data_IF_716098337536
#
_entry.id   IF_716098337536
#
_cell.length_a   1.000
_cell.length_b   1.000
_cell.length_c   1.000
_cell.angle_alpha   90.00
_cell.angle_beta   90.00
_cell.angle_gamma   90.00
#
_symmetry.space_group_name_H-M   'P 1'
#
loop_
_entity.id
_entity.type
_entity.pdbx_description
1 polymer ?
#
# COMPACT_ATOMS: atom_id res chain seq x y z
N UNK A 1 9.00 -17.32 11.29
CA UNK A 1 8.26 -17.59 11.09
C UNK A 1 6.60 -16.87 11.32
N UNK A 2 6.62 -16.34 12.74
CA UNK A 2 5.30 -15.86 12.77
C UNK A 2 5.22 -14.17 13.08
N UNK A 3 6.82 -13.30 12.62
CA UNK A 3 6.32 -11.94 12.84
C UNK A 3 6.05 -11.81 10.79
N UNK A 4 6.49 -12.68 10.26
CA UNK A 4 5.86 -12.84 8.74
C UNK A 4 4.77 -13.01 8.33
N UNK A 5 4.18 -13.91 8.97
CA UNK A 5 2.35 -14.32 9.09
C UNK A 5 1.88 -13.01 9.54
N UNK A 6 2.32 -12.20 10.47
CA UNK A 6 1.92 -11.24 11.03
C UNK A 6 1.87 -9.85 9.94
N UNK A 7 3.46 -9.43 9.06
CA UNK A 7 3.15 -8.37 8.19
C UNK A 7 2.42 -8.69 7.52
N UNK A 8 2.61 -10.04 6.63
CA UNK A 8 1.60 -10.45 5.34
C UNK A 8 0.23 -10.45 5.55
N UNK A 9 0.21 -11.00 6.76
CA UNK A 9 -1.75 -10.52 7.20
C UNK A 9 -1.99 -9.24 7.23
N UNK A 10 -1.44 -8.19 7.73
CA UNK A 10 -1.31 -6.72 8.11
C UNK A 10 -1.89 -6.05 6.77
N UNK A 11 -0.37 -6.62 5.74
CA UNK A 11 -0.73 -5.75 4.41
C UNK A 11 -1.38 -6.53 3.84
N UNK A 12 -1.94 -7.63 3.82
CA UNK A 12 -2.83 -8.54 3.32
C UNK A 12 -4.66 -7.77 3.18
N UNK A 13 -4.91 -7.77 4.87
CA UNK A 13 -5.91 -7.07 5.39
C UNK A 13 -6.10 -5.53 4.66
N UNK A 14 -5.11 -4.65 5.23
CA UNK A 14 -4.93 -3.83 4.58
C UNK A 14 -5.48 -2.90 3.10
N UNK A 15 -4.52 -4.06 1.89
CA UNK A 15 -4.40 -3.91 0.95
C UNK A 15 -6.00 -4.57 0.10
N UNK A 16 -6.86 -5.23 1.05
CA UNK A 16 -7.99 -5.74 0.65
C UNK A 16 -8.99 -5.08 0.86
N UNK A 17 -8.92 -4.69 2.13
CA UNK A 17 -9.68 -3.34 2.70
C UNK A 17 -9.49 -2.13 1.68
N UNK A 18 -8.35 -1.49 1.73
CA UNK A 18 -8.11 -0.70 0.39
C UNK A 18 -8.90 -0.48 -0.80
N UNK A 19 -8.61 -1.98 -1.77
CA UNK A 19 -9.05 -2.26 -2.75
C UNK A 19 -10.56 -2.50 -2.37
N UNK A 20 -11.02 -2.62 -2.02
CA UNK A 20 -13.14 -3.04 -1.78
C UNK A 20 -13.36 -1.61 -1.72
N UNK A 21 -12.93 -0.75 -0.25
CA UNK A 21 -13.73 0.44 -0.06
C UNK A 21 -13.10 1.66 -1.39
N UNK A 22 -12.11 1.51 -1.94
CA UNK A 22 -11.82 1.97 -2.86
C UNK A 22 -12.54 1.96 -3.86
N UNK A 23 -12.72 0.98 -4.15
CA UNK A 23 -13.98 0.65 -5.82
C UNK A 23 -15.46 0.80 -5.27
N UNK A 24 -15.86 0.28 -3.80
CA UNK A 24 -17.47 0.01 -3.66
C UNK A 24 -17.95 2.00 -3.52
N UNK A 25 -16.92 2.68 -2.38
CA UNK A 25 -16.62 3.96 -2.43
C UNK A 25 -16.13 4.96 -3.22
N UNK A 26 -15.54 4.51 -3.71
CA UNK A 26 -15.52 5.50 -5.09
C UNK A 26 -16.26 5.09 -6.59
N UNK A 27 -17.10 4.28 -6.65
CA UNK A 27 -18.15 4.33 -7.49
C UNK A 27 -19.42 4.86 -7.06
N UNK A 28 -19.99 4.85 -5.78
CA UNK A 28 -20.72 5.58 -5.43
C UNK A 28 -20.46 6.97 -5.76
N UNK A 29 -19.10 7.15 -4.93
CA UNK A 29 -19.02 9.14 -5.23
C UNK A 29 -19.01 9.64 -6.49
N UNK A 30 -18.05 8.48 -7.09
CA UNK A 30 -18.25 9.90 -8.80
C UNK A 30 -18.74 8.87 -9.91
N UNK A 31 -19.64 8.38 -9.67
CA UNK A 31 -20.41 7.76 -10.54
C UNK A 31 -20.16 6.48 -11.87
N UNK A 32 -18.56 6.23 -11.58
CA UNK A 32 -17.89 5.52 -12.97
C UNK A 32 -16.75 4.80 -11.75
N UNK A 33 -16.34 3.78 -12.43
CA UNK A 33 -14.83 2.83 -12.02
C UNK A 33 -13.84 3.44 -11.85
N UNK A 34 -13.66 3.85 -10.66
CA UNK A 34 -12.05 4.62 -10.19
C UNK A 34 -11.41 3.61 -10.56
N UNK A 35 -11.32 2.47 -11.15
CA UNK A 35 -10.08 1.43 -11.61
C UNK A 35 -10.94 -0.02 -12.06
N UNK A 36 -10.50 0.13 -13.79
CA UNK A 36 -11.31 -0.85 -14.15
C UNK A 36 -10.70 -2.05 -13.90
N UNK A 37 -11.36 -3.09 -14.71
CA UNK A 37 -11.00 -4.82 -14.28
C UNK A 37 -10.10 -5.20 -14.56
N UNK A 38 -9.32 -4.62 -15.69
CA UNK A 38 -8.50 -4.65 -16.52
C UNK A 38 -7.50 -4.30 -16.09
N UNK A 39 -7.65 -3.01 -15.35
CA UNK A 39 -5.99 -2.60 -14.44
C UNK A 39 -5.62 -3.31 -12.89
N UNK A 40 -7.38 -3.75 -12.96
CA UNK A 40 -7.16 -4.57 -11.60
C UNK A 40 -6.59 -5.84 -11.84
N UNK A 41 -6.81 -6.55 -12.72
CA UNK A 41 -5.99 -7.71 -13.54
C UNK A 41 -4.64 -7.67 -13.64
N UNK A 42 -4.19 -6.39 -14.14
CA UNK A 42 -2.62 -5.83 -14.08
C UNK A 42 -1.95 -5.62 -12.74
N UNK A 43 -2.72 -5.09 -11.84
CA UNK A 43 -2.26 -5.10 -10.70
C UNK A 43 -1.93 -6.35 -9.68
N UNK A 44 -2.72 -6.94 -10.16
CA UNK A 44 -2.85 -8.44 -9.24
C UNK A 44 -1.21 -9.18 -9.88
N UNK A 45 -1.37 -9.04 -11.38
CA UNK A 45 -0.70 -9.98 -12.01
C UNK A 45 1.09 -8.97 -11.69
N UNK A 46 0.99 -8.10 -11.27
CA UNK A 46 2.54 -7.46 -11.10
C UNK A 46 2.98 -7.56 -9.82
N UNK A 47 1.92 -7.49 -8.84
CA UNK A 47 2.10 -8.38 -7.33
C UNK A 47 2.13 -9.08 -6.83
N UNK A 48 1.74 -9.96 -8.15
CA UNK A 48 2.27 -11.41 -7.68
C UNK A 48 3.53 -11.97 -8.13
N UNK A 49 4.28 -11.22 -9.37
CA UNK A 49 5.64 -11.44 -9.87
C UNK A 49 6.23 -11.20 -8.36
N UNK A 50 6.23 -9.90 -7.78
CA UNK A 50 6.92 -9.15 -6.87
C UNK A 50 7.26 -10.54 -5.77
N UNK A 51 5.64 -10.96 -5.67
CA UNK A 51 5.58 -12.03 -4.36
C UNK A 51 6.27 -13.44 -4.47
N UNK A 52 6.58 -13.60 -6.16
CA UNK A 52 7.15 -15.09 -6.00
C UNK A 52 8.63 -14.86 -5.95
N UNK A 53 9.08 -13.39 -6.33
CA UNK A 53 10.73 -13.30 -6.24
C UNK A 53 11.20 -12.75 -4.90
N UNK A 54 9.73 -12.34 -4.00
CA UNK A 54 10.37 -12.67 -2.66
C UNK A 54 10.27 -14.08 -1.88
N UNK A 55 9.69 -14.95 -2.66
CA UNK A 55 9.39 -16.18 -2.19
C UNK A 55 10.55 -17.26 -2.64
N UNK A 56 11.11 -16.83 -3.28
CA UNK A 56 12.58 -17.44 -3.64
C UNK A 56 13.73 -17.12 -2.80
N UNK A 57 13.94 -15.93 -2.06
CA UNK A 57 14.47 -15.63 -0.92
C UNK A 57 14.59 -16.44 0.18
N UNK A 58 15.54 -17.40 0.79
CA UNK A 58 16.15 -18.42 1.36
C UNK A 58 16.66 -17.78 2.83
N UNK A 59 16.16 -16.07 3.06
CA UNK A 59 16.62 -15.72 4.42
C UNK A 59 16.28 -14.99 5.58
N UNK A 60 14.98 -15.45 5.55
CA UNK A 60 13.93 -14.63 6.58
C UNK A 60 13.67 -15.45 8.04
N UNK A 61 14.32 -15.89 8.72
CA UNK A 61 14.05 -17.08 9.68
C UNK A 61 14.28 -16.15 10.77
N UNK A 62 13.38 -15.85 11.58
CA UNK A 62 13.41 -15.44 12.90
C UNK A 62 12.48 -16.52 13.96
N UNK A 63 12.96 -16.35 15.31
CA UNK A 63 12.68 -17.96 15.86
C UNK A 63 12.29 -17.42 17.43
N UNK A 64 11.13 -16.52 17.26
CA UNK A 64 10.83 -16.15 18.46
C UNK A 64 9.12 -16.61 18.63
N UNK A 65 8.71 -16.93 19.47
CA UNK A 65 6.88 -16.95 19.72
C UNK A 65 6.58 -15.95 20.50
N UNK A 66 5.44 -15.32 19.88
CA UNK A 66 5.23 -13.85 19.86
C UNK A 66 3.52 -14.49 19.98
N UNK A 67 2.64 -14.26 21.02
CA UNK A 67 1.16 -14.16 21.12
C UNK A 67 0.27 -13.59 20.12
N UNK A 68 -0.24 -14.84 19.10
CA UNK A 68 -1.34 -13.83 18.35
C UNK A 68 -2.84 -13.05 18.82
N UNK A 69 -2.72 -11.95 18.81
CA UNK A 69 -4.04 -10.99 19.10
C UNK A 69 -4.56 -10.91 17.15
N UNK A 70 -5.53 -11.17 16.94
CA UNK A 70 -6.04 -11.08 15.90
C UNK A 70 -6.87 -9.83 15.73
N UNK A 71 -7.45 -9.22 16.85
CA UNK A 71 -7.60 -8.17 16.65
C UNK A 71 -7.19 -7.05 16.53
N UNK A 72 -5.95 -7.15 17.44
CA UNK A 72 -4.95 -6.03 17.13
C UNK A 72 -4.73 -6.29 15.86
N UNK A 73 -4.08 -7.28 14.94
CA UNK A 73 -3.50 -7.43 13.20
C UNK A 73 -4.67 -6.33 12.99
N UNK A 74 -6.17 -7.24 12.89
CA UNK A 74 -7.16 -6.27 12.26
C UNK A 74 -7.39 -5.11 12.37
N UNK A 75 -7.18 -4.47 13.45
CA UNK A 75 -7.35 -2.75 13.92
C UNK A 75 -5.98 -2.37 13.02
N UNK A 76 -4.61 -2.37 12.70
CA UNK A 76 -3.91 -2.01 12.38
C UNK A 76 -3.47 -2.01 10.91
N UNK A 77 -3.96 -3.07 10.52
CA UNK A 77 -4.83 -3.35 8.83
C UNK A 77 -5.76 -2.08 8.38
N UNK A 78 -6.57 -2.04 9.50
CA UNK A 78 -8.10 -1.37 9.53
C UNK A 78 -7.06 -0.04 9.09
N UNK A 79 -6.18 0.25 10.08
CA UNK A 79 -5.86 2.05 10.52
C UNK A 79 -5.17 2.46 9.03
N UNK A 80 -4.15 1.48 8.94
CA UNK A 80 -3.39 1.73 7.20
C UNK A 80 -4.27 1.86 6.43
N UNK A 81 -5.30 0.81 6.01
CA UNK A 81 -6.27 1.10 5.00
C UNK A 81 -7.12 2.29 4.90
N UNK A 82 -7.71 3.00 6.14
CA UNK A 82 -8.10 4.28 6.24
C UNK A 82 -7.64 5.37 6.03
N UNK A 83 -6.27 5.46 6.49
CA UNK A 83 -4.97 6.25 5.98
C UNK A 83 -4.73 6.05 4.72
N UNK A 84 -4.82 5.34 3.73
CA UNK A 84 -5.09 5.37 2.38
C UNK A 84 -5.74 5.74 1.76
N UNK A 85 -7.08 5.54 2.06
CA UNK A 85 -8.50 5.81 2.12
C UNK A 85 -8.22 7.20 1.73
N UNK A 86 -8.45 7.52 2.96
CA UNK A 86 -8.60 9.38 3.02
C UNK A 86 -7.50 9.70 2.16
N UNK A 87 -6.27 9.46 1.47
CA UNK A 87 -5.00 9.64 0.59
C UNK A 87 -6.27 9.57 -0.20
N UNK A 88 -6.32 8.30 -1.23
CA UNK A 88 -7.14 8.29 -2.38
C UNK A 88 -8.27 9.37 -2.75
N UNK A 89 -9.10 9.44 -1.91
CA UNK A 89 -10.23 9.98 -1.70
C UNK A 89 -9.44 11.74 -1.92
N UNK A 90 -8.64 12.56 -1.73
CA UNK A 90 -8.33 13.61 -1.55
C UNK A 90 -8.09 13.93 -2.54
N UNK A 91 -7.03 13.06 -3.09
CA UNK A 91 -6.61 12.59 -4.37
C UNK A 91 -7.81 12.93 -5.79
N UNK A 92 -8.86 11.80 -5.74
CA UNK A 92 -9.78 11.80 -6.25
C UNK A 92 -10.93 13.17 -6.55
N UNK A 93 -10.98 13.83 -5.37
CA UNK A 93 -11.52 14.98 -5.39
C UNK A 93 -10.56 16.36 -6.04
N UNK A 94 -9.38 16.24 -5.84
CA UNK A 94 -8.42 17.42 -6.54
C UNK A 94 -8.19 16.87 -7.99
N UNK A 95 -8.28 15.68 -8.34
CA UNK A 95 -8.10 15.59 -10.02
C UNK A 95 -9.57 15.61 -10.41
N UNK A 96 -10.69 15.81 -9.96
CA UNK A 96 -12.34 15.57 -10.19
C UNK A 96 -12.18 16.93 -10.40
N UNK A 97 -12.07 17.78 -9.39
CA UNK A 97 -12.86 19.11 -9.44
C UNK A 97 -11.46 20.38 -9.74
N UNK A 98 -10.18 20.08 -9.55
CA UNK A 98 -9.32 21.43 -10.29
C UNK A 98 -8.51 21.05 -11.59
N UNK A 99 -8.30 19.31 -11.32
CA UNK A 99 -7.36 19.11 -12.84
C UNK A 99 -8.22 18.94 -14.28
N UNK A 100 -9.56 18.56 -13.43
CA UNK A 100 -10.89 18.00 -14.37
C UNK A 100 -10.59 16.90 -15.44
N UNK A 101 -9.51 16.36 -15.28
CA UNK A 101 -9.15 15.05 -16.05
C UNK A 101 -10.09 14.18 -16.89
N UNK A 102 -10.17 14.03 -17.71
CA UNK A 102 -11.13 12.77 -18.02
C UNK A 102 -10.79 11.69 -17.58
N UNK A 103 -11.97 10.80 -17.45
CA UNK A 103 -12.19 9.47 -16.51
C UNK A 103 -10.82 8.86 -16.95
N UNK A 104 -10.92 8.36 -18.01
CA UNK A 104 -9.58 7.61 -18.95
C UNK A 104 -8.12 7.67 -17.80
N UNK A 105 -8.10 9.07 -17.59
CA UNK A 105 -6.58 9.20 -17.20
C UNK A 105 -6.72 8.98 -15.39
N UNK A 106 -8.02 9.26 -15.01
CA UNK A 106 -8.00 8.93 -13.81
C UNK A 106 -7.89 7.87 -12.93
N UNK A 107 -8.03 6.68 -14.26
CA UNK A 107 -8.30 5.48 -13.95
C UNK A 107 -7.27 5.05 -13.76
N UNK A 108 -5.96 5.44 -15.24
CA UNK A 108 -4.72 5.46 -15.15
C UNK A 108 -4.04 5.50 -13.56
N UNK A 109 -4.56 6.93 -13.16
CA UNK A 109 -3.56 8.08 -12.12
C UNK A 109 -3.66 6.76 -10.60
N UNK A 110 -4.83 5.74 -10.61
CA UNK A 110 -5.64 5.63 -9.24
C UNK A 110 -5.38 3.92 -9.28
N UNK A 111 -4.72 3.17 -11.14
CA UNK A 111 -3.99 2.20 -11.01
C UNK A 111 -2.23 2.49 -10.53
N UNK A 112 -2.18 3.90 -10.72
CA UNK A 112 -0.23 4.17 -10.22
C UNK A 112 -0.39 4.36 -9.05
N UNK A 113 -1.17 4.80 -8.05
CA UNK A 113 -1.78 4.83 -6.64
C UNK A 113 -1.80 3.95 -6.31
N UNK A 114 -3.04 3.08 -6.49
CA UNK A 114 -2.54 1.53 -6.36
C UNK A 114 -1.20 0.68 -5.87
N UNK A 115 -0.92 1.07 -7.19
CA UNK A 115 0.29 0.37 -7.31
C UNK A 115 2.12 1.05 -6.24
N UNK A 116 1.41 2.25 -5.93
CA UNK A 116 2.87 2.59 -5.17
C UNK A 116 2.30 2.56 -3.96
N UNK A 117 1.01 2.45 -3.45
CA UNK A 117 0.42 2.27 -1.83
C UNK A 117 0.80 1.01 -1.67
N UNK A 118 0.66 -0.04 -2.66
CA UNK A 118 1.52 -1.86 -2.59
C UNK A 118 2.08 -1.77 -1.77
N UNK A 119 3.27 -1.03 -2.44
CA UNK A 119 4.87 -1.43 -2.62
C UNK A 119 4.93 -0.57 -0.93
N UNK A 120 4.97 0.83 -0.55
CA UNK A 120 4.79 1.15 0.60
C UNK A 120 4.08 0.86 2.03
N UNK A 121 3.36 -0.02 1.43
CA UNK A 121 2.37 -1.02 2.81
C UNK A 121 2.76 -2.00 3.07
N UNK A 122 3.75 -2.73 2.00
CA UNK A 122 5.01 -3.57 2.55
C UNK A 122 6.19 -3.13 3.90
N UNK A 123 6.46 -1.86 3.15
CA UNK A 123 7.41 -1.34 4.26
C UNK A 123 6.69 -0.47 5.87
N UNK A 124 5.44 -0.65 5.84
CA UNK A 124 4.82 0.40 6.90
C UNK A 124 4.27 -0.92 8.00
N UNK A 125 4.65 -2.45 7.40
CA UNK A 125 3.97 -3.69 8.32
C UNK A 125 5.02 -4.22 8.59
N UNK A 126 5.80 -4.02 8.18
CA UNK A 126 7.31 -4.75 7.94
C UNK A 126 7.80 -4.83 9.59
N UNK A 127 7.55 -3.46 10.31
CA UNK A 127 8.23 -2.98 11.46
C UNK A 127 7.10 -2.50 12.05
N UNK A 128 7.01 -3.21 13.94
CA UNK A 128 6.01 -2.40 14.47
C UNK A 128 6.71 -0.94 14.81
N UNK A 129 7.89 -0.65 15.04
CA UNK A 129 8.53 1.16 14.90
C UNK A 129 8.12 1.62 13.81
N UNK A 130 9.11 2.63 13.65
CA UNK A 130 9.89 3.36 12.64
C UNK A 130 9.61 2.45 11.41
N UNK A 131 9.53 2.58 10.43
CA UNK A 131 9.40 1.95 8.97
C UNK A 131 11.33 1.90 8.66
N UNK A 132 11.78 2.61 8.79
CA UNK A 132 13.25 3.21 8.21
C UNK A 132 13.93 2.45 9.56
N UNK A 133 13.75 1.99 10.76
CA UNK A 133 14.48 1.30 12.09
C UNK A 133 15.30 0.01 11.56
N UNK A 134 14.59 -0.67 10.70
CA UNK A 134 15.25 -1.92 9.83
C UNK A 134 15.16 -1.53 8.64
N UNK A 135 16.80 -1.90 8.07
CA UNK A 135 16.76 -1.86 6.89
C UNK A 135 16.14 -2.62 6.31
N UNK A 136 15.33 -2.48 4.79
CA UNK A 136 15.23 -3.41 4.22
C UNK A 136 15.91 -4.26 3.36
N UNK A 137 15.73 -5.57 3.59
CA UNK A 137 16.61 -6.53 2.42
C UNK A 137 16.73 -6.26 0.75
N UNK A 138 17.97 -6.42 0.41
CA UNK A 138 18.07 -5.71 -1.07
C UNK A 138 17.13 -6.05 -1.59
N UNK A 139 16.49 -7.63 -1.57
CA UNK A 139 16.04 -8.29 -2.67
C UNK A 139 14.71 -7.50 -2.87
N UNK A 140 14.17 -7.02 -1.38
CA UNK A 140 12.47 -6.14 -1.21
C UNK A 140 12.91 -5.33 -1.47
N UNK A 141 14.36 -4.27 -1.32
CA UNK A 141 14.24 -2.81 -2.16
C UNK A 141 14.06 -3.27 -3.76
N UNK A 142 14.81 -3.91 -4.80
CA UNK A 142 14.99 -4.20 -6.15
C UNK A 142 13.74 -4.46 -6.33
N UNK A 143 12.83 -5.43 -5.50
CA UNK A 143 11.63 -6.18 -6.37
C UNK A 143 10.60 -4.97 -6.16
N UNK A 144 10.11 -4.32 -5.14
CA UNK A 144 9.48 -2.93 -4.89
C UNK A 144 10.53 -1.84 -5.62
N UNK A 145 10.94 -1.50 -5.94
CA UNK A 145 11.51 -0.12 -6.73
C UNK A 145 11.47 -0.59 -8.39
N UNK A 146 11.73 -2.44 -8.23
CA UNK A 146 11.38 -2.37 -10.26
C UNK A 146 9.69 -2.61 -10.06
N UNK A 147 8.51 -3.11 -8.99
CA UNK A 147 7.72 -2.87 -10.01
C UNK A 147 6.99 -1.28 -9.72
N UNK A 148 7.33 -0.54 -9.16
CA UNK A 148 7.24 0.93 -8.85
C UNK A 148 7.64 1.89 -10.43
N UNK A 149 8.74 1.03 -10.75
CA UNK A 149 9.08 1.32 -12.10
C UNK A 149 7.89 1.09 -13.24
N UNK A 150 7.99 -0.11 -13.28
CA UNK A 150 7.19 -0.80 -14.19
C UNK A 150 5.69 -0.13 -14.30
N UNK A 151 5.14 0.26 -13.17
CA UNK A 151 4.22 0.30 -13.01
C UNK A 151 3.97 2.04 -13.64
N UNK A 152 4.80 2.83 -13.59
CA UNK A 152 5.28 3.97 -13.58
C UNK A 152 5.23 3.76 -15.47
N UNK A 153 6.32 3.13 -15.84
CA UNK A 153 6.56 3.08 -17.18
C UNK A 153 5.27 2.43 -17.92
N UNK A 154 4.51 1.94 -17.28
CA UNK A 154 3.32 1.14 -17.98
C UNK A 154 1.93 2.36 -17.97
N UNK A 155 1.87 3.12 -16.99
CA UNK A 155 0.77 4.19 -16.73
C UNK A 155 1.33 5.55 -17.82
N UNK A 156 2.88 5.92 -17.56
CA UNK A 156 3.29 6.83 -18.87
C UNK A 156 3.06 6.53 -20.22
N UNK A 157 3.52 5.59 -20.78
CA UNK A 157 3.81 5.08 -21.88
C UNK A 157 2.24 4.43 -22.29
N UNK A 158 0.86 4.37 -21.57
CA UNK A 158 -0.31 4.52 -21.99
C UNK A 158 -0.36 2.87 -22.30
N UNK A 159 -0.16 1.77 -21.66
CA UNK A 159 -0.30 0.29 -22.40
C UNK A 159 -1.25 0.23 -21.27
N UNK A 160 -2.73 -0.32 -22.44
CA UNK A 160 -3.53 -0.53 -21.41
C UNK A 160 -4.56 0.36 -20.86
N UNK A 161 -4.26 1.37 -20.37
CA UNK A 161 -4.33 2.78 -20.47
C UNK A 161 -4.32 4.28 -21.04
N UNK A 162 -4.92 4.99 -20.69
CA UNK A 162 -5.08 6.55 -21.00
C UNK A 162 -3.75 7.36 -20.58
N UNK A 163 -2.32 7.58 -21.36
CA UNK A 163 -1.09 8.19 -20.53
C UNK A 163 -1.02 9.26 -19.95
N UNK A 164 -0.73 9.23 -18.59
CA UNK A 164 -0.65 10.15 -17.95
C UNK A 164 0.68 10.87 -17.91
N UNK A 165 1.18 12.44 -17.65
CA UNK A 165 1.44 12.58 -17.24
C UNK A 165 3.03 12.74 -16.07
N UNK A 166 3.91 12.16 -17.14
CA UNK A 166 5.03 12.07 -15.81
C UNK A 166 5.29 13.04 -14.89
N UNK A 167 4.60 13.95 -14.87
CA UNK A 167 4.65 15.12 -13.83
C UNK A 167 3.69 14.64 -12.58
N UNK A 168 2.47 14.16 -13.22
CA UNK A 168 1.35 13.43 -12.19
C UNK A 168 1.86 12.25 -11.63
N UNK A 169 2.36 11.25 -12.48
CA UNK A 169 3.17 10.28 -11.42
C UNK A 169 4.35 10.60 -10.42
N UNK A 170 4.96 11.16 -10.57
CA UNK A 170 6.11 12.30 -9.87
C UNK A 170 5.37 12.71 -8.33
N UNK A 171 4.33 13.59 -8.36
CA UNK A 171 3.70 14.56 -7.86
C UNK A 171 2.56 13.31 -6.91
N UNK A 172 2.04 11.87 -7.55
CA UNK A 172 1.44 10.97 -7.03
C UNK A 172 1.86 10.35 -6.28
N UNK A 173 3.37 9.95 -6.61
CA UNK A 173 4.37 9.22 -5.80
C UNK A 173 5.21 9.92 -4.84
N UNK A 174 5.29 11.25 -4.44
CA UNK A 174 5.45 12.29 -3.42
C UNK A 174 4.49 12.63 -2.33
N UNK A 175 3.31 12.24 -3.00
CA UNK A 175 2.20 11.99 -2.05
C UNK A 175 2.17 10.91 -1.27
N UNK A 176 2.24 10.02 -1.73
CA UNK A 176 1.74 8.27 -1.45
C UNK A 176 3.56 8.27 -0.38
N UNK A 177 4.21 8.95 -1.00
CA UNK A 177 5.40 8.60 0.46
C UNK A 177 5.41 9.39 1.59
N UNK A 178 4.75 10.73 1.36
CA UNK A 178 4.44 11.96 2.39
C UNK A 178 3.80 10.79 3.74
N UNK A 179 2.34 10.68 2.60
CA UNK A 179 1.22 9.63 3.60
C UNK A 179 2.58 8.47 4.33
N UNK A 180 3.03 7.92 3.64
CA UNK A 180 3.55 6.73 4.48
C UNK A 180 4.65 7.35 5.76
N UNK A 181 5.17 8.36 5.45
CA UNK A 181 5.68 9.35 6.80
C UNK A 181 4.62 9.20 7.67
N UNK A 182 3.68 9.60 6.98
CA UNK A 182 2.47 10.12 8.38
C UNK A 182 1.55 8.79 8.83
N UNK A 183 1.38 7.95 8.20
CA UNK A 183 0.91 6.74 8.48
C UNK A 183 1.66 5.96 9.43
N UNK A 184 3.15 6.34 9.26
CA UNK A 184 4.01 5.16 10.42
C UNK A 184 4.24 6.56 11.70
N UNK A 185 4.55 7.44 11.62
CA UNK A 185 4.03 7.93 13.12
C UNK A 185 2.52 7.86 13.58
N UNK A 186 1.92 7.86 12.71
CA UNK A 186 0.13 7.42 13.26
C UNK A 186 0.72 6.05 14.31
N UNK A 187 0.81 4.96 13.09
CA UNK A 187 1.43 3.81 13.87
C UNK A 187 2.27 3.53 15.15
N UNK A 188 3.24 3.77 15.16
CA UNK A 188 3.90 4.34 16.41
C UNK A 188 3.21 4.80 17.57
N UNK A 189 2.46 6.17 17.28
CA UNK A 189 1.79 6.39 18.34
C UNK A 189 0.82 5.85 18.73
N UNK A 190 0.27 5.17 17.86
CA UNK A 190 -1.12 3.86 18.42
C UNK A 190 -0.51 2.91 19.28
N UNK A 191 0.87 2.38 18.89
CA UNK A 191 1.48 1.50 19.40
C UNK A 191 2.24 1.48 20.77
N UNK A 192 2.34 3.11 21.26
CA UNK A 192 2.95 3.75 22.40
C UNK A 192 1.96 3.94 23.43
N UNK A 193 0.88 4.26 22.76
CA UNK A 193 -0.71 4.50 24.18
C UNK A 193 -1.55 2.95 24.06
N UNK A 194 -0.75 1.60 23.44
CA UNK A 194 -1.11 0.17 24.07
C UNK A 194 -0.20 -0.41 24.89
N UNK A 195 0.09 -0.56 25.93
CA UNK A 195 0.69 -0.76 26.66
C UNK A 195 0.74 -2.15 26.92
N UNK A 196 1.55 -2.78 26.86
CA UNK A 196 1.73 -4.53 26.50
C UNK A 196 1.37 -5.29 27.90
N UNK A 197 0.34 -5.46 27.76
CA UNK A 197 -0.94 -6.42 28.73
C UNK A 197 0.10 -7.65 28.67
N UNK A 198 1.34 -7.70 29.35
CA UNK A 198 2.11 -9.00 29.80
C UNK A 198 3.70 -8.09 29.90
N UNK A 199 4.07 -7.54 30.42
CA UNK A 199 5.17 -7.94 31.27
C UNK A 199 5.12 -8.73 32.41
N UNK A 200 6.03 -9.48 32.08
CA UNK A 200 6.13 -10.53 33.59
C UNK A 200 6.81 -9.16 34.98
N UNK A 201 6.13 -9.26 35.68
CA UNK A 201 6.86 -8.45 36.85
C UNK A 201 7.94 -9.75 37.73
N UNK A 202 8.95 -8.90 37.53
CA UNK A 202 9.91 -9.00 38.30
C UNK A 202 10.06 -10.60 38.56
#
# INVERSE_FOLDING_TARGET
MFRRMLTWTITKISRTVELAALLTIGYIATGFFVTPLVLIAVIVVLNDVVTITLATERSWISSSPERWNVGKIAWLGGVLATGWLILAFMILWFVLTRLQLPVPQIQALMFAYLMYTAQMTIYLSRTPGRCWSLRPGRFVVLATVGNIIIATVLAAGGFLMTPVSLTLLVIMFALVLLATLLLDQIKIWLFARRPVEGSPKS
#
